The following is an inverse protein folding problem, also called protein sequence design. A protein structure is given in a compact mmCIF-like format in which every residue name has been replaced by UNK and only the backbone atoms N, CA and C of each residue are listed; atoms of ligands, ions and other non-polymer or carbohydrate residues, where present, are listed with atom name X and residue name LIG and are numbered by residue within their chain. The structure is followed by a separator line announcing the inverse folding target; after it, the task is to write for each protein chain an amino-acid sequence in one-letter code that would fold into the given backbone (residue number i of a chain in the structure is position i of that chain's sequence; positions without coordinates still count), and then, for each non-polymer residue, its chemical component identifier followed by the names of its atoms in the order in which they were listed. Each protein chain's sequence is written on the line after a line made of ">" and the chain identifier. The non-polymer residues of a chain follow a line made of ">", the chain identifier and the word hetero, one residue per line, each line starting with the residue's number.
data_IF_373803496985
#
_entry.id   IF_373803496985
#
_cell.length_a   1.000
_cell.length_b   1.000
_cell.length_c   1.000
_cell.angle_alpha   90.00
_cell.angle_beta   90.00
_cell.angle_gamma   90.00
#
_symmetry.space_group_name_H-M   'P 1'
#
loop_
_entity.id
_entity.type
_entity.pdbx_description
1 polymer ?
#
# COMPACT_ATOMS: atom_id res chain seq x y z
N UNK A 1 -26.12 5.80 1.90
CA UNK A 1 -24.81 4.75 1.09
C UNK A 1 -23.93 6.00 0.61
N UNK A 2 -22.55 5.64 0.73
CA UNK A 2 -21.63 6.20 0.69
C UNK A 2 -20.90 6.29 -0.62
N UNK A 3 -20.72 6.92 -1.48
CA UNK A 3 -19.88 6.72 -2.86
C UNK A 3 -18.79 6.36 -2.66
N UNK A 4 -18.08 4.44 -2.93
CA UNK A 4 -16.68 4.56 -2.91
C UNK A 4 -15.96 5.54 -4.05
N UNK A 5 -14.60 5.61 -4.00
CA UNK A 5 -13.66 6.36 -4.65
C UNK A 5 -12.82 5.25 -5.73
N UNK A 6 -12.88 4.51 -6.82
CA UNK A 6 -11.93 3.43 -6.70
C UNK A 6 -10.63 3.54 -6.71
N UNK A 7 -10.43 4.72 -7.25
CA UNK A 7 -8.79 5.38 -7.28
C UNK A 7 -8.27 4.66 -5.80
N UNK A 8 -9.07 5.61 -4.71
CA UNK A 8 -8.57 5.44 -3.27
C UNK A 8 -8.39 3.36 -3.38
N UNK A 9 -9.37 2.70 -3.51
CA UNK A 9 -9.70 1.45 -3.41
C UNK A 9 -8.45 0.50 -4.17
N UNK A 10 -8.18 0.93 -5.43
CA UNK A 10 -6.86 0.17 -5.66
C UNK A 10 -5.71 0.68 -4.93
N UNK A 11 -5.63 1.38 -5.21
CA UNK A 11 -4.38 2.34 -4.20
C UNK A 11 -3.90 1.24 -3.23
N UNK A 12 -5.14 1.32 -2.19
CA UNK A 12 -4.98 0.59 -0.88
C UNK A 12 -4.93 -0.92 -1.28
N UNK A 13 -5.27 -1.22 -2.00
CA UNK A 13 -4.86 -3.04 -2.25
C UNK A 13 -3.55 -2.94 -3.35
N UNK A 14 -2.95 -1.76 -3.64
CA UNK A 14 -1.77 -2.25 -3.95
C UNK A 14 -0.62 -2.45 -2.89
N UNK A 15 -1.13 -1.13 -1.73
CA UNK A 15 -0.49 -0.85 -0.56
C UNK A 15 -0.32 -2.44 0.05
N UNK A 16 -1.56 -3.17 0.68
CA UNK A 16 -2.21 -4.36 0.73
C UNK A 16 -0.92 -5.64 0.46
N UNK A 17 -0.88 -5.78 -0.87
CA UNK A 17 -0.52 -6.33 -2.01
C UNK A 17 1.48 -6.39 -1.67
N UNK A 18 1.67 -5.51 -1.54
CA UNK A 18 3.04 -4.98 -1.29
C UNK A 18 3.77 -5.84 0.16
N UNK A 19 2.42 -5.22 1.24
CA UNK A 19 2.72 -5.74 2.52
C UNK A 19 3.03 -7.40 2.68
N UNK A 20 1.85 -7.57 1.90
CA UNK A 20 1.80 -9.25 2.01
C UNK A 20 2.95 -10.29 1.39
N UNK A 21 3.44 -9.55 0.25
CA UNK A 21 4.10 -10.78 -0.57
C UNK A 21 6.10 -10.09 0.26
N UNK A 22 5.91 -9.39 1.16
CA UNK A 22 7.33 -9.07 1.40
C UNK A 22 8.21 -9.11 0.61
N UNK A 23 8.19 -8.77 -0.78
CA UNK A 23 9.35 -8.87 -1.80
C UNK A 23 9.07 -7.50 -2.85
N UNK A 24 10.13 -6.88 -2.92
CA UNK A 24 9.64 -5.92 -4.17
C UNK A 24 8.88 -6.54 -5.27
N UNK A 25 7.94 -5.75 -6.16
CA UNK A 25 7.41 -6.20 -7.33
C UNK A 25 7.61 -5.33 -8.42
N UNK A 26 7.34 -5.58 -9.69
CA UNK A 26 7.43 -4.69 -10.92
C UNK A 26 6.24 -4.39 -11.18
N UNK A 27 6.13 -3.87 -12.18
CA UNK A 27 4.35 -3.40 -12.28
C UNK A 27 3.79 -4.27 -13.11
N UNK A 28 4.50 -5.01 -13.97
CA UNK A 28 3.80 -5.81 -14.48
C UNK A 28 3.07 -6.87 -13.38
N UNK A 29 3.89 -7.24 -12.18
CA UNK A 29 3.40 -8.45 -11.45
C UNK A 29 1.95 -7.56 -10.81
N UNK A 30 2.24 -6.26 -10.06
CA UNK A 30 1.23 -5.87 -9.36
C UNK A 30 0.10 -5.63 -10.44
N UNK A 31 -0.03 -5.56 -11.65
CA UNK A 31 -0.82 -5.28 -12.83
C UNK A 31 -1.58 -6.94 -12.83
N UNK A 32 -0.78 -8.13 -12.81
CA UNK A 32 -1.49 -8.78 -12.98
C UNK A 32 -2.00 -9.69 -11.88
N UNK A 33 -1.24 -8.80 -10.68
CA UNK A 33 -1.95 -9.66 -9.40
C UNK A 33 -3.45 -9.04 -8.78
N UNK A 34 -3.59 -7.62 -9.18
CA UNK A 34 -4.49 -6.78 -8.85
C UNK A 34 -5.60 -6.85 -9.74
N UNK A 35 -5.24 -7.61 -11.53
CA UNK A 35 -5.97 -7.29 -12.71
C UNK A 35 -6.30 -6.01 -12.95
N UNK A 36 -5.52 -4.77 -12.48
CA UNK A 36 -5.45 -3.47 -13.00
C UNK A 36 -4.49 -3.53 -14.48
N UNK A 37 -5.26 -2.54 -15.39
CA UNK A 37 -3.88 -2.47 -16.80
C UNK A 37 -2.79 -1.73 -15.86
N UNK A 38 -1.80 -1.92 -16.95
CA UNK A 38 -0.45 -1.73 -16.36
C UNK A 38 -0.29 -0.49 -16.54
N UNK A 39 -1.09 0.46 -17.29
CA UNK A 39 -0.68 1.80 -16.91
C UNK A 39 -1.24 2.32 -16.29
N UNK A 40 -2.68 1.83 -15.11
CA UNK A 40 -2.98 2.46 -14.22
C UNK A 40 -2.54 2.14 -12.64
N UNK A 41 -2.18 0.33 -13.09
CA UNK A 41 -1.14 0.23 -11.90
C UNK A 41 0.12 1.12 -12.01
N UNK A 42 0.73 1.69 -12.69
CA UNK A 42 1.76 2.55 -12.65
C UNK A 42 1.32 3.50 -12.19
N UNK A 43 0.64 4.55 -12.92
CA UNK A 43 0.05 5.84 -11.95
C UNK A 43 -0.56 6.16 -10.93
N UNK A 44 -0.67 4.76 -10.69
CA UNK A 44 -0.95 4.62 -8.97
C UNK A 44 0.13 4.23 -8.26
N UNK A 45 1.25 3.78 -8.73
CA UNK A 45 2.84 3.62 -7.87
C UNK A 45 3.34 5.15 -7.96
N UNK A 46 3.34 5.42 -8.68
CA UNK A 46 4.00 6.75 -8.75
C UNK A 46 2.97 7.50 -8.00
N UNK A 47 1.87 7.60 -7.71
CA UNK A 47 1.63 8.59 -6.66
C UNK A 47 1.95 8.52 -5.41
N UNK A 48 1.89 7.07 -4.89
CA UNK A 48 2.28 6.28 -3.85
C UNK A 48 3.74 6.64 -3.32
N UNK A 49 4.08 6.55 -4.68
CA UNK A 49 5.58 6.70 -4.12
C UNK A 49 5.97 8.51 -3.99
N UNK A 50 5.62 9.24 -4.36
CA UNK A 50 4.93 11.39 -4.52
C UNK A 50 4.49 11.07 -3.11
N UNK A 51 3.64 10.33 -2.39
CA UNK A 51 2.98 10.15 -0.90
C UNK A 51 4.30 9.97 -0.07
N UNK A 52 5.62 9.03 -0.51
CA UNK A 52 5.98 8.12 0.67
C UNK A 52 5.72 6.65 0.70
N UNK A 53 4.38 6.37 0.21
CA UNK A 53 4.12 5.14 0.86
C UNK A 53 4.57 3.71 0.40
N UNK A 54 5.19 4.27 -0.95
CA UNK A 54 5.78 3.45 -2.07
C UNK A 54 6.77 3.36 -2.27
N UNK A 55 7.95 2.74 -2.11
CA UNK A 55 9.23 3.44 -2.77
C UNK A 55 9.72 2.63 -3.84
N UNK A 56 10.69 2.85 -5.14
CA UNK A 56 11.41 2.54 -6.34
C UNK A 56 12.76 1.84 -6.25
N UNK A 57 12.71 0.93 -5.95
CA UNK A 57 14.53 0.70 -6.50
C UNK A 57 14.78 1.41 -7.99
N UNK A 58 15.63 2.27 -8.05
CA UNK A 58 16.11 3.11 -8.96
C UNK A 58 16.84 1.95 -10.26
N UNK A 59 17.57 0.92 -9.39
CA UNK A 59 18.17 -0.27 -10.46
C UNK A 59 17.06 -1.11 -11.32
N UNK A 60 16.44 -1.49 -9.63
CA UNK A 60 15.35 -2.92 -10.37
C UNK A 60 14.15 -2.50 -11.46
N UNK A 61 13.88 -1.01 -10.95
CA UNK A 61 12.72 -0.56 -10.57
C UNK A 61 11.58 -0.98 -10.23
N UNK A 62 11.77 -1.89 -9.45
CA UNK A 62 10.71 -2.79 -8.52
C UNK A 62 10.51 -1.86 -7.36
N UNK A 63 8.82 -1.79 -6.58
CA UNK A 63 8.33 -1.02 -5.94
C UNK A 63 8.24 -2.21 -4.67
N UNK A 64 8.19 -1.42 -3.44
CA UNK A 64 7.92 -1.74 -2.05
C UNK A 64 7.14 -1.23 -1.43
N UNK A 65 6.88 -1.22 0.15
CA UNK A 65 6.68 -0.26 0.50
C UNK A 65 7.50 0.89 1.40
N UNK A 66 7.34 2.01 1.61
CA UNK A 66 8.16 2.88 1.83
C UNK A 66 7.98 3.23 3.39
N UNK A 67 9.02 4.31 3.70
CA UNK A 67 9.38 4.86 5.11
C UNK A 67 7.72 5.70 5.47
N UNK A 68 7.44 6.16 4.58
CA UNK A 68 6.44 7.33 5.02
C UNK A 68 4.68 6.54 5.56
N UNK A 69 4.63 4.74 4.78
CA UNK A 69 3.53 4.40 5.83
C UNK A 69 4.57 4.00 7.76
N UNK A 70 5.34 3.96 7.63
CA UNK A 70 5.71 3.40 9.26
C UNK A 70 5.53 4.66 10.11
N UNK A 71 6.30 6.03 9.76
CA UNK A 71 6.00 7.18 10.55
C UNK A 71 4.36 7.34 10.32
N UNK A 72 3.83 7.50 9.75
CA UNK A 72 1.87 6.97 9.87
C UNK A 72 1.83 6.45 10.75
N UNK A 73 2.35 4.89 11.10
CA UNK A 73 1.43 3.67 11.71
C UNK A 73 2.06 4.40 12.91
N UNK A 74 3.70 4.54 13.36
CA UNK A 74 4.15 4.87 14.29
C UNK A 74 3.36 6.13 15.03
N UNK A 75 2.96 7.14 14.66
CA UNK A 75 1.69 7.89 15.09
C UNK A 75 0.54 7.78 15.37
N UNK A 76 -0.03 6.80 14.79
CA UNK A 76 -1.19 6.35 15.06
C UNK A 76 -1.17 5.23 15.88
N UNK A 77 0.37 4.31 15.96
CA UNK A 77 0.15 3.48 17.27
C UNK A 77 0.04 4.50 18.82
N UNK A 78 1.00 5.03 18.62
CA UNK A 78 1.45 6.07 19.89
C UNK A 78 -0.23 6.95 20.51
N UNK A 79 -0.74 7.29 19.61
CA UNK A 79 -1.68 8.39 19.82
C UNK A 79 -3.03 8.07 19.74
N UNK A 80 -3.40 6.48 19.45
CA UNK A 80 -4.72 6.62 18.61
C UNK A 80 -5.57 5.57 19.60
N UNK A 81 -6.04 5.82 20.68
CA UNK A 81 -6.68 4.78 21.64
C UNK A 81 -7.59 3.97 21.07
N UNK A 82 -8.03 3.89 19.94
CA UNK A 82 -8.71 3.16 18.98
C UNK A 82 -7.89 2.04 18.46
N UNK A 83 -6.98 2.59 18.38
CA UNK A 83 -5.76 1.43 17.11
C UNK A 83 -4.89 1.08 18.68
N UNK A 84 -4.56 1.52 19.63
CA UNK A 84 -4.22 1.44 20.78
C UNK A 84 -4.92 -0.14 21.20
N UNK A 85 -6.33 -0.12 21.25
CA UNK A 85 -7.30 -1.57 21.94
C UNK A 85 -7.27 -2.31 20.89
N UNK A 86 -6.96 -1.98 19.35
CA UNK A 86 -6.95 -3.15 18.47
C UNK A 86 -5.81 -3.69 18.03
N UNK A 87 -4.44 -2.86 18.65
CA UNK A 87 -3.30 -4.21 18.06
C UNK A 87 -3.13 -5.00 19.07
N UNK A 88 -4.04 -5.26 20.04
CA UNK A 88 -3.82 -6.26 21.12
C UNK A 88 -4.29 -7.84 20.29
N UNK A 89 -4.82 -7.44 19.46
CA UNK A 89 -5.82 -8.28 18.41
C UNK A 89 -4.90 -9.02 16.94
N UNK A 90 -4.81 -9.96 16.79
CA UNK A 90 -4.41 -10.35 15.04
C UNK A 90 -4.93 -9.56 13.95
N UNK A 91 -3.83 -9.38 13.08
CA UNK A 91 -5.10 -8.96 11.96
C UNK A 91 -5.33 -10.22 11.27
N UNK A 92 -7.22 -10.04 11.29
CA UNK A 92 -7.46 -11.36 10.15
C UNK A 92 -7.94 -11.00 8.51
N UNK A 93 -8.03 -11.72 8.45
CA UNK A 93 -8.10 -11.48 7.10
C UNK A 93 -9.75 -12.36 6.35
N UNK A 94 -10.34 -11.70 5.28
CA UNK A 94 -11.11 -11.92 4.88
C UNK A 94 -11.07 -13.49 4.13
#
# INVERSE_FOLDING_TARGET
>A
MVDSIRSVQRALGIVRLLAEVRKPLGVAEVSQTTGLPPATAHRLLVTLVEEGWVQQDPQSTQYELGTGILGTAAVALAYSPFIQAAKLRPVRRP
#
